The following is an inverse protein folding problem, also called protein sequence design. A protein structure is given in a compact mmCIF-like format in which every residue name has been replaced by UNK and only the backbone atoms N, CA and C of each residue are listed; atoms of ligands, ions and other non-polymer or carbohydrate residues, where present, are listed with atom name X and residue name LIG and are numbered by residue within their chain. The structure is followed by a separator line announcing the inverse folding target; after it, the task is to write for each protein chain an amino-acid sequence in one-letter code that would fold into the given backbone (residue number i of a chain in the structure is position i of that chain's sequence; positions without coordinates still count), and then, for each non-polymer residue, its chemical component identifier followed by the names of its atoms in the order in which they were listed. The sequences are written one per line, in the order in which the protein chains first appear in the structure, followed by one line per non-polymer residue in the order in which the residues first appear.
data_IF_902134077759
#
_entry.id   IF_902134077759
#
_cell.length_a   1.000
_cell.length_b   1.000
_cell.length_c   1.000
_cell.angle_alpha   90.00
_cell.angle_beta   90.00
_cell.angle_gamma   90.00
#
_symmetry.space_group_name_H-M   'P 1'
#
loop_
_entity.id
_entity.type
_entity.pdbx_description
1 polymer ?
#
# COMPACT_ATOMS: atom_id res chain seq x y z
N UNK A 1 -12.94 7.26 10.17
CA UNK A 1 -12.43 7.67 9.17
C UNK A 1 -13.22 7.73 7.51
N UNK A 2 -13.15 8.32 6.72
CA UNK A 2 -14.10 8.83 5.46
C UNK A 2 -12.98 9.06 4.33
N UNK A 3 -13.23 7.92 3.07
CA UNK A 3 -12.67 8.10 1.58
C UNK A 3 -13.01 9.39 1.19
N UNK A 4 -12.55 10.42 0.63
CA UNK A 4 -13.12 11.36 -0.06
C UNK A 4 -12.83 11.25 -1.17
N UNK A 5 -12.34 10.22 -2.20
CA UNK A 5 -11.78 9.95 -2.99
C UNK A 5 -13.87 9.89 -4.20
N UNK A 6 -13.81 10.64 -4.85
CA UNK A 6 -15.09 10.41 -6.12
C UNK A 6 -15.76 8.96 -5.94
N UNK A 7 -16.92 8.95 -5.73
CA UNK A 7 -17.53 7.25 -5.70
C UNK A 7 -17.21 6.21 -4.95
N UNK A 8 -16.17 6.66 -3.71
CA UNK A 8 -15.38 5.51 -3.09
C UNK A 8 -16.01 5.40 -1.61
N UNK A 9 -16.45 6.21 -1.14
CA UNK A 9 -17.37 6.04 0.05
C UNK A 9 -16.98 5.68 1.24
N UNK A 10 -15.99 5.32 0.85
CA UNK A 10 -15.52 3.58 1.89
C UNK A 10 -15.07 4.59 3.70
N UNK A 11 -15.43 3.58 4.81
CA UNK A 11 -14.83 4.46 6.28
C UNK A 11 -14.39 3.18 6.39
N UNK A 12 -13.50 3.96 7.76
CA UNK A 12 -12.53 2.96 8.19
C UNK A 12 -12.38 3.75 9.76
N UNK A 13 -12.34 2.43 10.34
CA UNK A 13 -12.41 2.62 11.96
C UNK A 13 -11.39 3.52 12.77
N UNK A 14 -9.99 3.39 11.66
CA UNK A 14 -8.40 3.86 12.13
C UNK A 14 -8.22 4.39 11.11
N UNK A 15 -7.38 5.79 11.43
CA UNK A 15 -6.81 7.06 10.02
C UNK A 15 -5.69 6.16 9.28
N UNK A 16 -4.53 5.23 9.81
CA UNK A 16 -3.61 5.13 9.30
C UNK A 16 -4.00 3.75 8.00
N UNK A 17 -5.48 2.86 8.33
CA UNK A 17 -5.86 2.43 7.74
C UNK A 17 -6.32 2.95 6.68
N UNK A 18 -7.37 4.27 6.74
CA UNK A 18 -7.67 4.85 5.23
C UNK A 18 -6.36 5.62 4.78
N UNK A 19 -5.70 5.89 5.05
CA UNK A 19 -4.31 6.75 4.26
C UNK A 19 -3.51 4.88 3.50
N UNK A 20 -3.69 4.22 4.53
CA UNK A 20 -3.04 2.43 3.15
C UNK A 20 -3.75 2.75 2.60
N UNK A 21 -5.58 2.61 2.69
CA UNK A 21 -6.61 2.61 1.43
C UNK A 21 -6.27 3.31 0.56
N UNK A 22 -5.90 4.79 0.69
CA UNK A 22 -5.68 5.86 -0.16
C UNK A 22 -4.34 4.85 -1.01
N UNK A 23 -3.65 5.30 -0.14
CA UNK A 23 -2.00 4.87 -1.24
C UNK A 23 -2.21 3.07 -2.40
N UNK A 24 -3.22 2.58 -1.59
CA UNK A 24 -3.10 1.19 -2.53
C UNK A 24 -4.33 1.33 -3.36
N UNK A 25 -5.27 2.14 -3.26
CA UNK A 25 -6.23 2.24 -4.32
C UNK A 25 -5.77 3.17 -5.14
N UNK A 26 -5.98 4.48 -4.51
CA UNK A 26 -6.29 5.81 -5.43
C UNK A 26 -5.04 6.70 -5.99
N UNK A 27 -3.89 6.90 -5.08
CA UNK A 27 -2.98 6.96 -5.68
C UNK A 27 -1.80 5.75 -6.38
N UNK A 28 -1.83 4.84 -6.03
CA UNK A 28 -1.41 3.23 -6.63
C UNK A 28 0.13 3.69 -5.88
N UNK A 29 0.39 4.31 -5.15
CA UNK A 29 1.82 4.42 -4.30
C UNK A 29 2.23 3.42 -3.75
N UNK A 30 3.55 2.97 -4.24
CA UNK A 30 4.32 2.24 -3.92
C UNK A 30 5.80 2.03 -3.15
N UNK A 31 5.56 2.49 -2.07
CA UNK A 31 7.10 3.70 -1.67
C UNK A 31 8.23 2.33 -0.91
N UNK A 32 7.49 1.04 -1.02
CA UNK A 32 8.36 -0.01 -0.91
C UNK A 32 9.20 -0.83 -1.55
N UNK A 33 10.22 -0.39 -2.66
CA UNK A 33 10.99 -1.54 -3.10
C UNK A 33 11.45 -2.57 -2.79
N UNK A 34 11.58 -3.26 -3.62
CA UNK A 34 12.49 -4.60 -3.12
C UNK A 34 13.89 -3.72 -2.88
N UNK A 35 14.68 -4.76 -2.37
CA UNK A 35 16.22 -4.32 -1.76
C UNK A 35 16.78 -4.98 -3.14
N UNK A 36 16.47 -6.21 -3.53
CA UNK A 36 17.21 -7.40 -4.65
C UNK A 36 17.71 -6.37 -6.10
N UNK A 37 18.74 -6.40 -5.91
CA UNK A 37 19.31 -5.74 -7.10
C UNK A 37 18.24 -6.14 -8.97
N UNK A 38 18.26 -7.67 -8.86
CA UNK A 38 17.43 -7.84 -9.49
C UNK A 38 15.97 -8.37 -9.82
N UNK A 39 15.78 -7.31 -9.02
CA UNK A 39 13.93 -7.27 -8.42
C UNK A 39 13.49 -6.15 -8.82
N UNK A 40 12.59 -5.66 -9.94
CA UNK A 40 12.28 -4.11 -9.77
C UNK A 40 10.82 -4.25 -9.24
N UNK A 41 10.16 -5.16 -8.42
CA UNK A 41 8.49 -5.36 -7.74
C UNK A 41 9.24 -4.42 -6.51
N UNK A 42 7.81 -3.31 -6.55
CA UNK A 42 7.78 -2.40 -5.47
C UNK A 42 6.28 -3.05 -4.83
N UNK A 43 5.88 -2.35 -3.73
CA UNK A 43 4.97 -2.89 -2.48
C UNK A 43 4.70 -1.28 -1.93
N UNK A 44 2.64 -1.07 -1.97
CA UNK A 44 2.35 -0.03 -1.06
C UNK A 44 2.28 -0.59 0.40
N UNK A 45 2.71 -1.13 0.78
CA UNK A 45 2.83 -1.81 2.38
C UNK A 45 4.28 -2.53 2.76
N UNK A 46 4.70 -2.25 3.37
CA UNK A 46 6.07 -2.99 4.45
C UNK A 46 6.26 -4.27 4.53
N UNK A 47 4.70 -4.77 4.97
CA UNK A 47 4.67 -6.08 5.41
C UNK A 47 4.48 -7.05 4.57
N UNK A 48 3.98 -6.47 3.20
CA UNK A 48 3.51 -7.36 1.76
C UNK A 48 5.48 -7.00 1.29
N UNK A 49 5.96 -6.01 1.37
CA UNK A 49 7.73 -6.41 1.46
C UNK A 49 7.99 -7.11 2.04
N UNK A 50 8.10 -7.45 3.20
CA UNK A 50 8.83 -8.17 3.86
C UNK A 50 8.12 -9.94 3.97
N UNK A 51 6.78 -10.16 3.78
CA UNK A 51 6.75 -11.40 2.96
C UNK A 51 6.83 -11.59 1.58
N UNK A 52 7.44 -10.98 0.65
CA UNK A 52 8.31 -10.66 -0.90
C UNK A 52 9.20 -11.62 -0.55
N UNK A 53 9.80 -10.51 0.57
CA UNK A 53 11.62 -11.24 0.82
C UNK A 53 12.03 -12.43 1.33
N UNK A 54 10.76 -13.12 2.14
CA UNK A 54 10.83 -14.43 2.26
C UNK A 54 10.97 -15.30 1.64
N UNK A 55 10.00 -14.94 0.39
CA UNK A 55 10.31 -16.26 -0.49
C UNK A 55 11.32 -16.01 -1.92
N UNK A 56 12.25 -14.66 -1.94
CA UNK A 56 13.50 -14.34 -2.65
C UNK A 56 14.29 -15.78 -2.44
#
# INVERSE_FOLDING_TARGET
FTCRFEDCGKIFKRSEHLKRHIRSIHTLEKPFPCPIHNCSKRFSRSDNLNQHIRIH
#
